data_IF_845108356623
#
_entry.id   IF_845108356623
#
_cell.length_a   1.000
_cell.length_b   1.000
_cell.length_c   1.000
_cell.angle_alpha   90.00
_cell.angle_beta   90.00
_cell.angle_gamma   90.00
#
_symmetry.space_group_name_H-M   'P 1'
#
loop_
_entity.id
_entity.type
_entity.pdbx_description
1 polymer ?
#
# COMPACT_ATOMS: atom_id res chain seq x y z
N UNK A 1 -2.76 15.74 22.60
CA UNK A 1 -1.09 15.57 22.29
C UNK A 1 -0.34 16.69 23.18
N UNK A 2 -0.82 18.03 23.20
CA UNK A 2 -0.42 18.64 24.64
C UNK A 2 -0.20 18.11 25.84
N UNK A 3 -0.89 17.46 26.31
CA UNK A 3 -1.54 16.58 27.74
C UNK A 3 -0.71 15.58 27.91
N UNK A 4 -0.69 14.39 26.55
CA UNK A 4 -0.81 13.31 26.55
C UNK A 4 1.01 12.88 25.65
N UNK A 5 1.61 13.87 25.43
CA UNK A 5 2.92 13.90 24.41
C UNK A 5 2.55 13.10 23.12
N UNK A 6 1.48 12.37 22.65
CA UNK A 6 0.72 11.74 21.58
C UNK A 6 -0.27 11.77 21.24
N UNK A 7 -0.84 11.91 19.63
CA UNK A 7 -2.35 11.64 19.27
C UNK A 7 -2.83 10.54 19.95
N UNK A 8 -4.26 10.37 19.76
CA UNK A 8 -4.70 9.17 19.65
C UNK A 8 -4.60 8.78 18.21
N UNK A 9 -4.63 7.97 17.84
CA UNK A 9 -4.78 7.20 16.52
C UNK A 9 -6.70 7.35 16.24
N UNK A 10 -6.92 7.66 16.73
CA UNK A 10 -8.93 7.72 16.50
C UNK A 10 -8.37 9.35 15.62
N UNK A 11 -7.84 9.87 16.04
CA UNK A 11 -7.74 11.75 15.13
C UNK A 11 -6.41 11.31 14.21
N UNK A 12 -6.31 10.04 13.75
CA UNK A 12 -5.20 10.54 12.60
C UNK A 12 -5.49 10.79 11.45
N UNK A 13 -6.67 10.57 10.43
CA UNK A 13 -7.39 11.24 9.38
C UNK A 13 -7.17 13.10 9.56
N UNK A 14 -6.99 13.44 10.93
CA UNK A 14 -7.09 14.85 10.98
C UNK A 14 -5.69 15.32 10.67
N UNK A 15 -4.40 14.45 11.77
CA UNK A 15 -3.13 14.58 11.62
C UNK A 15 -2.62 14.78 10.25
N UNK A 16 -2.03 16.09 10.06
CA UNK A 16 -1.37 16.80 9.07
C UNK A 16 -0.07 15.32 8.19
N UNK A 17 0.59 15.34 9.24
CA UNK A 17 1.43 14.41 9.12
C UNK A 17 1.35 12.45 8.59
N UNK A 18 0.19 12.96 8.12
CA UNK A 18 -0.41 11.47 7.94
C UNK A 18 0.24 11.14 6.10
N UNK A 19 0.43 12.70 5.57
CA UNK A 19 0.73 12.66 3.85
C UNK A 19 2.16 12.54 3.89
N UNK A 20 2.57 12.68 4.71
CA UNK A 20 4.02 12.49 4.74
C UNK A 20 5.07 13.53 3.68
N UNK A 21 6.03 13.54 3.20
CA UNK A 21 7.25 14.59 2.86
C UNK A 21 6.61 15.68 1.07
N UNK A 22 5.49 14.78 0.60
CA UNK A 22 5.26 14.65 -0.54
C UNK A 22 4.09 16.15 0.18
N UNK A 23 3.54 16.01 1.31
CA UNK A 23 2.52 17.65 0.96
C UNK A 23 3.44 18.84 1.49
N UNK A 24 3.99 19.32 0.63
CA UNK A 24 4.47 20.88 0.59
C UNK A 24 3.84 21.64 0.64
N UNK A 25 3.83 23.10 1.56
CA UNK A 25 3.10 24.26 1.85
C UNK A 25 2.47 24.50 0.44
N UNK A 26 3.03 24.22 -0.57
CA UNK A 26 2.43 25.16 -1.90
C UNK A 26 0.82 23.52 -2.58
N UNK A 27 1.89 22.37 -2.27
CA UNK A 27 0.41 21.61 -2.50
C UNK A 27 -0.82 21.65 -1.02
N UNK A 28 -0.16 21.85 -0.32
CA UNK A 28 -1.70 22.37 0.88
C UNK A 28 -2.46 23.32 0.91
N UNK A 29 -1.90 24.67 -0.32
CA UNK A 29 -2.41 25.72 -0.59
C UNK A 29 -3.76 25.00 -1.47
N UNK A 30 -2.85 24.47 -2.50
CA UNK A 30 -3.54 24.09 -3.69
C UNK A 30 -4.91 23.13 -3.33
N UNK A 31 -4.78 22.53 -2.10
CA UNK A 31 -5.91 21.23 -1.84
C UNK A 31 -6.55 22.37 -1.03
N UNK A 32 -6.41 22.84 -0.41
CA UNK A 32 -7.27 23.64 1.37
C UNK A 32 -7.92 24.51 0.14
N UNK A 33 -7.80 25.69 -1.21
CA UNK A 33 -8.49 26.43 -2.57
C UNK A 33 -9.17 25.61 -3.09
N UNK A 34 -8.95 24.40 -3.49
CA UNK A 34 -9.76 23.05 -3.89
C UNK A 34 -10.73 22.92 -3.37
N UNK A 35 -10.77 22.32 -1.84
CA UNK A 35 -11.98 21.79 -0.65
C UNK A 35 -12.46 23.39 -0.70
N UNK A 36 -11.75 24.05 -0.58
CA UNK A 36 -13.07 25.68 -0.40
C UNK A 36 -13.76 25.94 -1.32
N UNK A 37 -13.29 26.09 -2.34
CA UNK A 37 -14.23 25.69 -3.74
C UNK A 37 -15.47 25.59 -3.88
N UNK A 38 -14.84 23.45 -3.12
CA UNK A 38 -16.25 22.90 -3.60
C UNK A 38 -16.89 22.46 -1.86
N UNK A 39 -17.04 23.19 -0.77
CA UNK A 39 -17.81 23.56 0.46
C UNK A 39 -19.10 22.45 0.28
N UNK A 40 -19.55 23.59 -0.46
CA UNK A 40 -21.24 23.26 -0.36
C UNK A 40 -21.60 22.72 -2.40
N UNK A 41 -20.45 21.60 -2.55
CA UNK A 41 -21.09 21.04 -3.46
C UNK A 41 -20.87 19.58 -3.19
N UNK A 42 -22.09 18.72 -3.85
CA UNK A 42 -22.30 17.03 -2.93
C UNK A 42 -21.02 16.67 -3.69
N UNK A 43 -20.68 15.68 -2.87
CA UNK A 43 -19.53 14.74 -3.60
C UNK A 43 -20.06 13.63 -4.09
N UNK A 44 -19.32 13.02 -5.13
CA UNK A 44 -20.21 11.41 -5.97
C UNK A 44 -19.45 10.56 -5.07
N UNK A 45 -19.65 9.34 -5.51
CA UNK A 45 -19.04 8.54 -5.30
C UNK A 45 -17.98 7.92 -5.98
N UNK A 46 -16.78 7.80 -5.45
CA UNK A 46 -15.31 7.44 -6.12
C UNK A 46 -14.80 9.42 -7.07
N UNK A 47 -15.53 10.26 -6.52
CA UNK A 47 -14.90 11.25 -7.14
C UNK A 47 -13.48 11.80 -6.69
N UNK A 48 -12.50 11.88 -7.50
CA UNK A 48 -11.19 12.14 -7.19
C UNK A 48 -11.10 14.20 -7.43
N UNK A 49 -10.77 14.52 -6.66
CA UNK A 49 -10.08 15.90 -6.77
C UNK A 49 -9.12 16.24 -7.61
N UNK A 50 -9.12 16.74 -8.68
CA UNK A 50 -7.99 16.62 -9.85
C UNK A 50 -6.41 17.73 -9.19
N UNK A 51 -7.12 18.99 -8.13
CA UNK A 51 -6.07 20.12 -8.40
C UNK A 51 -4.55 19.10 -7.55
N UNK A 52 -3.59 19.28 -7.64
CA UNK A 52 -2.56 18.96 -7.07
C UNK A 52 -1.90 17.87 -7.26
N UNK A 53 -2.76 16.86 -8.33
CA UNK A 53 -2.12 15.66 -9.03
C UNK A 53 -0.97 16.33 -9.76
N UNK A 54 -0.10 15.21 -10.35
CA UNK A 54 0.70 14.00 -9.95
C UNK A 54 1.95 14.28 -8.71
N UNK A 55 1.92 14.20 -7.84
CA UNK A 55 2.82 14.09 -6.83
C UNK A 55 3.62 12.98 -6.87
N UNK A 56 3.41 11.63 -6.96
CA UNK A 56 4.20 10.28 -6.67
C UNK A 56 3.43 9.47 -7.91
N UNK A 57 4.58 8.96 -8.83
CA UNK A 57 3.74 7.88 -9.65
C UNK A 57 4.51 6.81 -9.41
N UNK A 58 4.21 5.33 -10.26
CA UNK A 58 4.75 4.00 -10.21
C UNK A 58 5.77 3.62 -11.34
N UNK A 59 6.63 2.75 -11.53
CA UNK A 59 7.29 2.67 -12.53
C UNK A 59 6.50 2.12 -13.21
N UNK A 60 5.26 1.49 -13.31
CA UNK A 60 4.24 1.12 -14.30
C UNK A 60 4.02 2.55 -15.20
N UNK A 61 3.49 3.80 -14.30
CA UNK A 61 2.62 4.70 -14.39
C UNK A 61 2.48 5.04 -15.86
N UNK A 62 3.49 5.01 -16.88
CA UNK A 62 3.67 5.56 -18.60
C UNK A 62 2.89 4.19 -19.05
N UNK A 63 3.44 2.92 -18.74
CA UNK A 63 3.02 1.69 -19.24
C UNK A 63 1.32 1.60 -18.93
N UNK A 64 0.95 1.99 -18.53
CA UNK A 64 -0.75 1.47 -17.65
C UNK A 64 -1.45 2.72 -18.32
N UNK A 65 -0.77 4.04 -18.45
CA UNK A 65 -1.47 4.95 -19.29
C UNK A 65 -1.71 5.07 -20.51
N UNK A 66 -0.40 4.55 -21.39
CA UNK A 66 -0.50 3.97 -22.95
C UNK A 66 -1.60 2.35 -22.90
N UNK A 67 -2.31 2.12 -21.67
CA UNK A 67 -3.12 0.95 -21.57
C UNK A 67 -4.54 1.27 -21.31
N UNK A 68 -4.77 2.51 -21.22
CA UNK A 68 -6.51 2.97 -20.70
C UNK A 68 -6.43 2.87 -19.15
N UNK A 69 -5.14 3.54 -18.58
CA UNK A 69 -5.77 2.86 -17.08
C UNK A 69 -6.32 4.15 -16.91
N UNK A 70 -7.55 4.15 -15.86
CA UNK A 70 -7.77 5.43 -14.82
C UNK A 70 -7.79 5.71 -13.85
N UNK A 71 -7.07 6.89 -13.22
CA UNK A 71 -6.12 7.28 -12.23
C UNK A 71 -7.12 7.48 -10.80
N UNK A 72 -6.79 7.18 -10.14
CA UNK A 72 -7.25 7.72 -8.48
C UNK A 72 -5.69 8.26 -7.55
N UNK A 73 -5.72 9.22 -6.74
CA UNK A 73 -4.92 9.20 -6.09
C UNK A 73 -4.82 9.11 -4.38
N UNK A 74 -4.48 8.20 -3.91
CA UNK A 74 -4.26 7.83 -2.25
C UNK A 74 -2.58 8.55 -1.99
N UNK A 75 -2.60 9.41 -0.61
CA UNK A 75 -1.53 9.88 -0.47
C UNK A 75 -0.27 10.19 -1.14
N UNK A 76 -0.91 11.00 -2.07
CA UNK A 76 -0.35 11.70 -3.38
C UNK A 76 0.36 10.77 -4.13
N UNK A 77 0.25 9.34 -4.40
CA UNK A 77 0.56 8.39 -5.26
C UNK A 77 -0.65 7.96 -5.85
N UNK A 78 -0.17 8.08 -7.44
CA UNK A 78 -1.05 7.92 -8.59
C UNK A 78 -1.67 6.24 -8.20
N UNK A 79 -3.01 5.91 -8.27
CA UNK A 79 -3.36 4.20 -8.72
C UNK A 79 -3.83 3.96 -9.64
N UNK A 80 -3.87 3.23 -10.49
CA UNK A 80 -4.86 2.38 -11.18
C UNK A 80 -5.94 1.83 -10.61
N UNK A 81 -7.34 2.47 -10.91
CA UNK A 81 -8.34 2.05 -10.81
C UNK A 81 -9.15 0.91 -11.57
N UNK A 82 -9.01 1.18 -12.92
CA UNK A 82 -9.56 0.17 -13.90
C UNK A 82 -8.66 0.58 -15.48
N UNK A 83 -8.73 0.10 -16.22
CA UNK A 83 -8.81 0.08 -17.58
C UNK A 83 -9.66 0.10 -18.74
N UNK A 84 -9.80 0.84 -19.81
CA UNK A 84 -10.38 1.53 -20.45
C UNK A 84 -10.16 1.27 -21.53
N UNK A 85 -11.20 0.52 -22.72
CA UNK A 85 -9.93 0.08 -24.06
C UNK A 85 -10.40 1.11 -25.19
N UNK A 86 -10.80 2.04 -25.08
CA UNK A 86 -10.87 2.88 -25.94
C UNK A 86 -10.69 4.28 -25.14
N UNK A 87 -9.92 5.10 -25.83
CA UNK A 87 -9.17 6.76 -25.05
C UNK A 87 -11.08 7.51 -24.61
N UNK A 88 -11.48 7.34 -25.27
CA UNK A 88 -12.70 8.29 -25.03
C UNK A 88 -13.14 7.93 -23.78
N UNK A 89 -13.23 6.69 -23.38
CA UNK A 89 -13.87 5.94 -22.14
C UNK A 89 -12.41 5.90 -20.56
N UNK A 90 -11.79 6.35 -20.84
CA UNK A 90 -10.82 6.76 -19.96
C UNK A 90 -11.11 7.71 -18.83
N UNK A 91 -11.80 7.66 -18.32
CA UNK A 91 -11.77 8.29 -16.99
C UNK A 91 -13.55 8.17 -16.40
N UNK A 92 -13.41 8.42 -15.24
CA UNK A 92 -14.37 8.76 -14.28
C UNK A 92 -15.33 9.58 -14.84
N UNK A 93 -16.77 8.98 -14.47
CA UNK A 93 -18.06 9.94 -14.34
C UNK A 93 -18.63 10.09 -12.87
N UNK A 94 -18.68 11.55 -12.51
CA UNK A 94 -19.59 10.84 -11.29
C UNK A 94 -20.26 11.16 -11.47
N UNK A 95 -21.27 10.16 -10.50
CA UNK A 95 -22.57 9.27 -10.80
C UNK A 95 -22.95 9.02 -9.26
N UNK A 96 -24.23 8.72 -8.93
CA UNK A 96 -25.32 7.78 -8.31
C UNK A 96 -25.49 6.63 -8.60
N UNK A 97 -25.15 6.21 -9.92
CA UNK A 97 -25.79 4.94 -10.43
C UNK A 97 -24.57 4.24 -10.52
N UNK A 98 -24.86 3.06 -11.54
CA UNK A 98 -23.30 2.42 -11.89
C UNK A 98 -22.65 2.94 -13.01
N UNK A 99 -21.19 3.36 -12.84
CA UNK A 99 -20.30 4.30 -13.65
C UNK A 99 -19.42 3.38 -14.07
N UNK A 100 -19.67 3.86 -15.79
CA UNK A 100 -19.05 2.82 -16.91
C UNK A 100 -17.77 2.42 -16.50
N UNK A 101 -17.15 2.36 -15.54
CA UNK A 101 -15.97 1.36 -15.03
C UNK A 101 -16.68 0.03 -14.90
N UNK A 102 -17.69 -0.41 -14.95
CA UNK A 102 -17.79 -1.45 -14.39
C UNK A 102 -18.21 -2.43 -15.35
N UNK A 103 -18.25 -2.18 -16.61
CA UNK A 103 -18.24 -3.17 -17.95
C UNK A 103 -16.87 -3.06 -17.96
N UNK A 104 -16.10 -2.65 -17.92
CA UNK A 104 -14.47 -3.07 -17.94
C UNK A 104 -14.07 -3.81 -16.62
N UNK A 105 -14.41 -3.49 -15.16
CA UNK A 105 -14.20 -4.20 -14.19
C UNK A 105 -14.76 -5.86 -14.09
N UNK A 106 -15.50 -5.94 -15.34
CA UNK A 106 -16.63 -7.00 -14.90
C UNK A 106 -15.96 -7.84 -16.02
N UNK A 107 -15.12 -7.65 -16.94
CA UNK A 107 -14.26 -8.09 -17.74
C UNK A 107 -12.76 -8.23 -17.27
N UNK A 108 -12.25 -7.62 -16.29
CA UNK A 108 -10.58 -7.76 -15.59
C UNK A 108 -11.61 -8.74 -14.57
N UNK A 109 -12.37 -8.64 -14.04
CA UNK A 109 -12.28 -9.96 -12.77
C UNK A 109 -12.69 -11.09 -13.63
N UNK A 110 -13.61 -10.93 -14.73
CA UNK A 110 -13.68 -12.71 -15.36
C UNK A 110 -12.34 -13.07 -15.91
N UNK A 111 -11.24 -12.19 -16.51
CA UNK A 111 -10.00 -12.86 -16.49
C UNK A 111 -9.57 -13.33 -15.42
N UNK A 112 -9.58 -12.47 -14.40
CA UNK A 112 -8.75 -13.00 -13.36
C UNK A 112 -9.31 -14.35 -13.24
N UNK A 113 -10.40 -14.72 -13.02
CA UNK A 113 -10.99 -16.06 -12.66
C UNK A 113 -11.15 -16.81 -13.21
N UNK A 114 -10.87 -16.57 -14.91
CA UNK A 114 -10.62 -17.57 -16.05
C UNK A 114 -9.35 -18.37 -16.62
N UNK A 115 -8.40 -17.18 -15.94
CA UNK A 115 -6.95 -16.90 -16.55
C UNK A 115 -5.79 -16.57 -15.27
N UNK A 116 -5.42 -15.21 -15.93
CA UNK A 116 -4.85 -14.69 -14.66
C UNK A 116 -4.58 -13.27 -14.83
N UNK A 117 -4.53 -12.21 -13.97
CA UNK A 117 -4.41 -11.00 -13.83
C UNK A 117 -3.71 -10.80 -12.83
N UNK A 118 -3.52 -9.29 -12.69
CA UNK A 118 -2.34 -8.90 -12.18
C UNK A 118 -2.60 -7.16 -11.38
N UNK A 119 -2.32 -6.98 -10.18
CA UNK A 119 -3.14 -5.87 -10.10
C UNK A 119 -1.60 -5.19 -9.29
N UNK A 120 -1.46 -3.49 -9.34
CA UNK A 120 0.02 -3.10 -8.75
C UNK A 120 -0.40 -3.06 -7.22
N UNK A 121 0.26 -3.57 -6.02
CA UNK A 121 0.30 -3.31 -5.03
C UNK A 121 1.50 -2.34 -4.62
N UNK A 122 1.82 -0.93 -5.27
CA UNK A 122 2.95 -0.16 -4.99
C UNK A 122 2.48 0.93 -3.76
N UNK A 123 1.00 0.99 -3.35
CA UNK A 123 0.79 1.82 -2.27
C UNK A 123 0.37 0.67 -0.97
N UNK A 124 0.89 0.02 -0.66
CA UNK A 124 1.53 -0.77 0.30
C UNK A 124 2.83 -0.10 1.13
N UNK A 125 2.57 0.51 2.20
CA UNK A 125 3.46 0.37 3.42
C UNK A 125 5.14 -0.88 3.43
N UNK A 126 5.97 -0.66 3.14
CA UNK A 126 7.06 -1.59 3.34
C UNK A 126 8.20 -0.55 4.16
N UNK A 127 8.46 -1.67 5.12
CA UNK A 127 9.27 -1.13 6.54
C UNK A 127 10.50 -2.30 6.65
N UNK A 128 11.86 -1.93 5.96
CA UNK A 128 13.06 -2.90 6.68
C UNK A 128 13.34 -2.41 7.98
N UNK A 129 13.60 -4.06 8.21
CA UNK A 129 14.31 -3.67 9.46
C UNK A 129 15.76 -4.66 9.47
N UNK A 130 16.80 -4.55 9.79
CA UNK A 130 17.91 -5.36 9.84
C UNK A 130 19.00 -4.63 10.93
N UNK A 131 19.44 -6.09 11.56
CA UNK A 131 20.43 -5.95 12.10
C UNK A 131 20.79 -6.85 13.66
N UNK A 132 21.60 -7.47 14.65
CA UNK A 132 21.23 -8.11 15.41
C UNK A 132 20.33 -8.21 16.16
N UNK A 133 19.76 -7.64 16.41
CA UNK A 133 18.47 -7.36 17.54
C UNK A 133 17.44 -7.19 16.74
N UNK A 134 17.03 -7.10 15.36
CA UNK A 134 15.98 -7.46 14.45
C UNK A 134 14.94 -7.70 15.22
N UNK A 135 15.15 -9.55 15.32
CA UNK A 135 14.60 -10.64 15.72
C UNK A 135 13.23 -10.46 17.16
N UNK A 136 14.40 -9.43 18.31
CA UNK A 136 13.63 -9.39 19.54
C UNK A 136 12.66 -8.44 19.42
N UNK A 137 13.06 -7.36 18.55
CA UNK A 137 12.37 -5.92 18.98
C UNK A 137 11.15 -6.06 18.00
N UNK A 138 10.93 -6.93 17.12
CA UNK A 138 9.84 -6.86 16.48
C UNK A 138 8.86 -8.56 17.38
N UNK A 139 9.67 -8.88 17.99
CA UNK A 139 8.98 -9.89 18.92
C UNK A 139 8.42 -9.01 20.15
N UNK A 140 9.12 -8.17 20.18
CA UNK A 140 8.26 -7.40 21.30
C UNK A 140 7.08 -6.08 21.07
N UNK A 141 7.34 -5.79 19.50
CA UNK A 141 6.36 -4.67 18.99
C UNK A 141 4.82 -5.65 18.56
N UNK A 142 5.46 -6.69 18.20
CA UNK A 142 4.55 -7.11 17.64
C UNK A 142 3.26 -8.13 18.19
N UNK A 143 2.14 -8.50 18.39
CA UNK A 143 1.11 -9.25 19.17
C UNK A 143 1.12 -11.07 18.49
N UNK A 144 1.94 -10.92 17.70
CA UNK A 144 1.74 -12.62 16.73
C UNK A 144 3.09 -12.91 16.64
N UNK A 145 3.38 -14.89 16.32
CA UNK A 145 4.64 -14.93 15.52
C UNK A 145 5.27 -14.77 14.70
N UNK A 146 6.54 -14.32 15.32
CA UNK A 146 6.98 -13.88 13.87
C UNK A 146 7.64 -15.05 13.07
N UNK A 147 8.00 -14.97 12.04
CA UNK A 147 7.98 -16.08 10.47
C UNK A 147 9.44 -16.60 10.63
N UNK A 148 9.72 -18.13 10.45
CA UNK A 148 11.13 -18.29 10.30
C UNK A 148 11.98 -17.51 8.64
N UNK A 149 13.08 -17.71 8.73
CA UNK A 149 13.94 -17.53 7.38
C UNK A 149 12.56 -18.10 5.98
N UNK A 150 12.70 -17.50 5.29
CA UNK A 150 12.13 -17.57 3.99
C UNK A 150 10.68 -17.92 4.05
N UNK A 151 9.84 -17.10 5.16
CA UNK A 151 8.50 -17.48 5.64
C UNK A 151 7.97 -16.03 5.48
N UNK A 152 6.48 -16.10 5.29
CA UNK A 152 5.96 -14.34 5.38
C UNK A 152 4.64 -15.30 6.73
N UNK A 153 4.41 -14.27 7.60
CA UNK A 153 3.28 -14.16 8.21
C UNK A 153 1.77 -12.90 8.72
N UNK A 154 1.06 -13.03 9.03
CA UNK A 154 0.13 -11.94 8.83
C UNK A 154 0.39 -11.65 10.65
N UNK A 155 0.43 -10.59 10.85
CA UNK A 155 1.03 -10.51 12.79
C UNK A 155 0.85 -8.73 12.27
N UNK A 156 -0.69 -8.76 13.95
CA UNK A 156 -1.05 -7.53 14.50
C UNK A 156 -0.45 -7.05 15.29
N UNK A 157 0.01 -5.64 15.03
CA UNK A 157 0.50 -4.68 16.33
C UNK A 157 -0.99 -3.78 16.88
N UNK A 158 -0.32 -3.74 18.35
CA UNK A 158 -1.62 -3.66 18.76
C UNK A 158 -0.76 -2.51 19.85
N UNK A 159 -1.88 -1.42 20.52
CA UNK A 159 -1.68 -0.92 21.47
C UNK A 159 -1.03 -1.61 22.76
N UNK A 160 -0.38 -0.41 23.62
CA UNK A 160 -0.41 -0.53 25.22
C UNK A 160 -1.84 -0.64 25.78
N UNK A 161 -3.23 -0.83 25.20
CA UNK A 161 -4.29 -0.93 25.90
C UNK A 161 -4.86 -2.06 24.74
N UNK A 162 -4.14 -3.06 24.38
CA UNK A 162 -4.77 -4.12 23.76
C UNK A 162 -5.33 -4.03 22.74
N UNK A 163 -5.60 -2.43 21.59
CA UNK A 163 -6.18 -2.23 20.94
C UNK A 163 -5.42 -2.64 19.16
N UNK A 164 -6.00 -3.06 18.30
CA UNK A 164 -5.48 -2.86 16.71
C UNK A 164 -4.86 -1.81 16.85
N UNK A 165 -3.81 -1.75 15.98
CA UNK A 165 -3.12 -0.22 15.52
C UNK A 165 -2.44 -0.80 14.09
N UNK A 166 -2.27 -1.83 13.53
CA UNK A 166 -2.03 -2.14 12.36
C UNK A 166 -2.16 -3.71 12.52
N UNK A 167 -2.34 -4.27 11.33
CA UNK A 167 -2.08 -5.72 10.64
C UNK A 167 -0.83 -5.32 10.02
N UNK A 168 0.05 -6.45 9.72
CA UNK A 168 1.33 -6.46 9.20
C UNK A 168 1.41 -7.76 8.71
N UNK A 169 2.00 -7.94 7.10
CA UNK A 169 2.78 -9.20 6.59
C UNK A 169 3.75 -8.69 7.13
N UNK A 170 4.38 -10.11 7.85
CA UNK A 170 6.17 -9.76 8.28
C UNK A 170 6.46 -10.80 7.21
N UNK A 171 8.03 -10.50 6.41
CA UNK A 171 8.57 -10.81 5.72
C UNK A 171 9.75 -11.90 6.28
N UNK A 172 10.01 -12.78 6.61
CA UNK A 172 11.58 -12.79 7.09
C UNK A 172 12.36 -13.09 6.21
N UNK A 173 13.23 -12.66 5.91
CA UNK A 173 14.45 -12.96 4.40
C UNK A 173 15.50 -13.65 5.22
N UNK A 174 15.97 -12.82 6.24
CA UNK A 174 16.67 -13.63 6.78
C UNK A 174 16.91 -13.66 8.81
N UNK A 175 17.34 -14.43 9.58
CA UNK A 175 17.44 -14.59 10.78
C UNK A 175 16.88 -13.01 11.38
N UNK A 176 17.37 -11.80 10.89
CA UNK A 176 17.96 -10.93 11.45
C UNK A 176 17.65 -9.61 10.19
N UNK A 177 16.99 -10.27 9.55
CA UNK A 177 16.22 -9.33 7.94
C UNK A 177 15.00 -9.56 8.00
N UNK A 178 14.36 -8.22 7.80
CA UNK A 178 12.83 -8.56 7.99
C UNK A 178 12.17 -7.22 6.80
N UNK A 179 11.19 -8.04 6.33
CA UNK A 179 10.73 -6.38 5.33
C UNK A 179 9.08 -6.70 5.73
N UNK A 180 8.45 -5.21 6.67
CA UNK A 180 6.87 -5.38 6.80
C UNK A 180 6.13 -4.81 6.13
N UNK A 181 4.84 -5.17 5.33
CA UNK A 181 3.64 -4.94 5.13
C UNK A 181 3.02 -4.28 5.51
N UNK A 182 2.17 -3.44 5.08
CA UNK A 182 1.06 -2.87 5.86
C UNK A 182 0.35 -1.39 5.00
N UNK A 183 -0.58 -1.29 5.39
CA UNK A 183 -1.72 -0.04 4.75
C UNK A 183 -0.34 1.06 4.51
N UNK A 184 -0.79 1.86 3.25
CA UNK A 184 -0.37 2.65 3.28
C UNK A 184 -0.99 4.02 3.66
N UNK A 185 -2.01 3.78 3.85
CA UNK A 185 -2.78 4.86 4.80
C UNK A 185 -1.95 5.34 5.94
N UNK A 186 -1.32 3.92 6.58
CA UNK A 186 -1.07 4.15 7.98
C UNK A 186 0.83 4.18 8.03
N UNK A 187 0.83 4.21 6.76
CA UNK A 187 2.42 4.33 6.56
C UNK A 187 3.08 5.25 7.74
N UNK A 188 3.04 6.58 7.47
CA UNK A 188 3.81 7.55 8.57
C UNK A 188 3.36 7.25 10.21
N UNK A 189 1.87 6.63 10.37
CA UNK A 189 1.79 6.28 11.86
C UNK A 189 2.66 5.04 12.31
N UNK A 190 2.64 4.04 11.70
CA UNK A 190 3.40 3.04 11.61
C UNK A 190 4.83 3.42 11.97
N UNK A 191 5.50 4.16 10.97
CA UNK A 191 7.08 4.84 11.06
C UNK A 191 7.35 5.39 12.37
N UNK A 192 6.37 6.44 12.70
CA UNK A 192 6.72 6.99 14.06
C UNK A 192 6.67 6.07 15.06
N UNK A 193 5.40 4.45 14.59
CA UNK A 193 5.29 3.80 16.21
C UNK A 193 6.86 3.10 16.28
N UNK A 194 7.09 2.83 15.13
CA UNK A 194 9.03 2.14 15.11
C UNK A 194 9.68 2.81 15.41
N UNK A 195 9.85 4.14 14.84
CA UNK A 195 11.01 4.87 15.22
C UNK A 195 11.29 5.12 16.91
N UNK A 196 10.18 5.41 17.46
CA UNK A 196 9.91 6.27 18.75
C UNK A 196 9.92 4.87 19.73
N UNK A 197 10.17 3.32 19.00
CA UNK A 197 10.65 2.32 19.89
C UNK A 197 11.76 1.69 19.69
N UNK A 198 12.64 2.15 18.54
CA UNK A 198 13.87 1.56 18.10
C UNK A 198 14.60 1.53 19.21
N UNK A 199 15.51 0.52 19.43
CA UNK A 199 16.46 0.49 20.35
C UNK A 199 18.10 1.42 19.88
N UNK A 200 18.39 1.89 20.72
CA UNK A 200 19.50 2.94 20.59
C UNK A 200 20.67 2.12 19.37
N UNK A 201 20.46 1.04 19.48
CA UNK A 201 22.02 0.12 18.86
C UNK A 201 21.11 -1.69 18.33
N UNK A 202 21.82 -2.25 17.42
CA UNK A 202 21.26 -3.07 17.18
C UNK A 202 20.22 -3.50 15.95
N UNK A 203 19.73 -2.51 16.05
CA UNK A 203 18.09 -2.85 14.98
C UNK A 203 18.63 -1.36 14.13
N UNK A 204 18.66 -1.38 12.84
CA UNK A 204 18.70 -0.49 12.03
C UNK A 204 17.04 -0.34 11.26
N UNK A 205 16.20 1.00 11.00
CA UNK A 205 15.12 0.85 10.23
C UNK A 205 14.90 1.63 9.22
N UNK A 206 14.61 1.15 7.60
CA UNK A 206 14.46 2.31 7.08
C UNK A 206 12.83 2.10 6.52
N UNK A 207 12.22 3.08 5.86
CA UNK A 207 11.17 3.28 5.32
C UNK A 207 11.42 3.12 3.71
N UNK A 208 10.83 1.84 2.93
CA UNK A 208 10.95 1.24 1.68
C UNK A 208 9.81 1.50 0.98
N UNK A 209 8.72 2.17 1.33
CA UNK A 209 7.52 2.11 0.50
C UNK A 209 7.81 2.78 -1.00
N UNK A 210 8.59 4.07 -1.27
CA UNK A 210 8.42 4.24 -2.28
C UNK A 210 10.16 3.60 -3.61
N UNK A 211 11.13 2.91 -2.64
CA UNK A 211 12.04 1.75 -2.79
C UNK A 211 11.60 0.82 -3.71
N UNK A 212 10.25 0.36 -3.28
CA UNK A 212 9.85 -1.35 -4.28
C UNK A 212 8.92 -0.79 -4.59
N UNK A 213 8.56 -1.69 -5.60
CA UNK A 213 7.65 -2.08 -6.62
C UNK A 213 7.15 -3.14 -6.92
N UNK A 214 5.57 -3.13 -6.39
CA UNK A 214 4.98 -4.71 -5.59
C UNK A 214 3.57 -4.97 -6.81
N UNK A 215 3.65 -6.20 -7.18
CA UNK A 215 2.80 -6.88 -8.03
C UNK A 215 2.22 -7.92 -7.58
N UNK A 216 0.95 -7.55 -7.23
CA UNK A 216 0.30 -9.18 -7.14
C UNK A 216 -0.52 -9.90 -8.31
N UNK A 217 0.24 -11.01 -8.19
CA UNK A 217 -0.80 -12.21 -9.73
C UNK A 217 -1.52 -13.20 -8.70
N UNK A 218 -2.88 -13.16 -9.71
CA UNK A 218 -4.16 -13.83 -9.07
C UNK A 218 -4.39 -14.88 -10.37
N UNK A 219 -5.15 -15.83 -9.79
CA UNK A 219 -6.24 -16.51 -11.37
C UNK A 219 -5.88 -17.67 -11.45
N UNK A 220 -6.20 -18.58 -11.97
CA UNK A 220 -5.47 -20.04 -12.15
C UNK A 220 -4.16 -20.51 -12.68
N UNK A 221 -3.98 -19.67 -13.59
CA UNK A 221 -2.99 -19.74 -13.98
C UNK A 221 -1.64 -18.56 -13.94
N UNK A 222 -2.05 -18.02 -13.05
CA UNK A 222 -0.71 -17.63 -12.52
C UNK A 222 0.80 -18.24 -12.29
N UNK A 223 0.52 -19.58 -12.08
CA UNK A 223 2.06 -20.59 -11.82
C UNK A 223 2.55 -20.56 -13.27
N UNK A 224 2.19 -20.70 -14.08
CA UNK A 224 2.28 -20.34 -15.64
C UNK A 224 2.50 -19.89 -16.23
N UNK A 225 2.30 -18.26 -15.57
CA UNK A 225 3.10 -17.18 -15.88
C UNK A 225 4.18 -16.81 -15.18
N UNK A 226 4.46 -17.39 -14.18
CA UNK A 226 5.04 -17.11 -13.04
C UNK A 226 6.77 -17.50 -13.42
N UNK A 227 6.29 -18.88 -14.03
CA UNK A 227 7.06 -20.02 -14.47
C UNK A 227 7.91 -19.20 -15.62
N UNK A 228 7.04 -18.45 -16.93
CA UNK A 228 8.13 -17.37 -17.99
C UNK A 228 8.81 -16.38 -17.29
N UNK A 229 8.25 -15.93 -15.92
CA UNK A 229 9.08 -14.78 -15.89
C UNK A 229 10.21 -14.97 -14.26
N UNK A 230 10.30 -15.93 -14.07
CA UNK A 230 11.37 -16.38 -13.23
C UNK A 230 12.22 -17.73 -13.57
N UNK A 231 13.63 -18.26 -13.51
CA UNK A 231 14.18 -19.21 -12.94
C UNK A 231 14.29 -20.42 -11.43
N UNK A 232 13.30 -19.69 -10.75
CA UNK A 232 12.94 -20.37 -9.75
C UNK A 232 12.00 -21.65 -10.06
N UNK A 233 11.87 -22.60 -9.26
CA UNK A 233 10.97 -23.65 -9.25
C UNK A 233 9.54 -23.31 -8.43
N UNK A 234 8.60 -22.79 -9.07
CA UNK A 234 7.44 -22.12 -8.54
C UNK A 234 6.53 -23.09 -8.45
N UNK A 235 7.03 -24.07 -8.62
CA UNK A 235 5.72 -25.58 -8.29
C UNK A 235 5.29 -25.55 -6.61
N UNK A 236 3.96 -26.17 -6.40
CA UNK A 236 3.31 -25.94 -5.27
C UNK A 236 4.15 -27.26 -4.02
N UNK A 237 5.05 -28.02 -4.85
CA UNK A 237 6.28 -28.66 -3.98
C UNK A 237 7.00 -27.69 -3.59
N UNK A 238 7.43 -26.76 -4.27
CA UNK A 238 9.23 -26.19 -4.35
C UNK A 238 8.49 -24.46 -3.69
N UNK A 239 7.49 -24.18 -4.05
CA UNK A 239 6.64 -23.04 -3.59
C UNK A 239 5.67 -22.98 -3.08
N UNK A 240 5.57 -22.91 -1.62
CA UNK A 240 4.56 -23.15 -0.88
C UNK A 240 3.86 -22.31 -0.64
N UNK A 241 2.89 -22.18 0.02
CA UNK A 241 1.50 -21.13 0.69
C UNK A 241 2.50 -20.85 1.63
N UNK A 242 2.64 -19.23 2.15
CA UNK A 242 3.54 -18.22 3.20
C UNK A 242 5.34 -18.25 2.78
N UNK A 243 5.82 -19.55 1.44
CA UNK A 243 6.92 -18.78 1.04
C UNK A 243 7.41 -18.04 0.55
N UNK A 244 9.03 -17.50 0.72
CA UNK A 244 9.53 -16.01 -0.25
C UNK A 244 10.40 -16.63 -0.80
N UNK A 245 11.33 -16.02 -1.50
CA UNK A 245 12.15 -15.84 -2.34
C UNK A 245 12.72 -15.03 -2.85
#
# INVERSE_FOLDING_TARGET
WMIEGEPSIDVWAMDVARFGDFATPGWGTIKSSENYERRFVMTFPNETLPKGRRQKTTALFDRFTSKGAVWDQGFGLENALWFAERPEDAHEDPTFHRSRAHKYVAREVKAVRENVGGIEIANYAKHEFKGPGSREFLNYILAGRLPRPGRINLTPMLTSKGKLYGDLTVACMEDEYFILFGSGLMQEAHRRWFEKRLPEKGVSYANRSDDYHGVAISGPKSRELLKRITRDDVTSGSFRFRDIR
#
